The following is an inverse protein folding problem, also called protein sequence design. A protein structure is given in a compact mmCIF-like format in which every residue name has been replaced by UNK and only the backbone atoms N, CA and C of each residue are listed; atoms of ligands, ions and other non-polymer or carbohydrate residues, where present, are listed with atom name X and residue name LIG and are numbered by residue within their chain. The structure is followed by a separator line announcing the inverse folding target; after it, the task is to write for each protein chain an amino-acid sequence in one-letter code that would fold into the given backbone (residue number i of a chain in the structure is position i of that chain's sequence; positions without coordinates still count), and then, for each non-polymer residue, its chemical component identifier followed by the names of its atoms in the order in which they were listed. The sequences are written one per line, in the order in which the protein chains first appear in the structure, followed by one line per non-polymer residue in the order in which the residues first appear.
data_IF_082156311655
#
_entry.id   IF_082156311655
#
_cell.length_a   1.000
_cell.length_b   1.000
_cell.length_c   1.000
_cell.angle_alpha   90.00
_cell.angle_beta   90.00
_cell.angle_gamma   90.00
#
_symmetry.space_group_name_H-M   'P 1'
#
loop_
_entity.id
_entity.type
_entity.pdbx_description
1 polymer ?
#
# COMPACT_ATOMS: atom_id res chain seq x y z
N UNK A 1 -8.62 13.78 -10.78
CA UNK A 1 -8.08 14.31 -9.79
C UNK A 1 -7.85 12.93 -8.76
N UNK A 2 -7.07 12.43 -7.91
CA UNK A 2 -6.82 11.92 -6.92
C UNK A 2 -7.00 12.33 -5.82
N UNK A 3 -7.83 11.68 -5.06
CA UNK A 3 -8.48 12.31 -3.94
C UNK A 3 -8.71 10.92 -2.64
N UNK A 4 -7.88 11.29 -1.68
CA UNK A 4 -8.31 10.16 -0.63
C UNK A 4 -9.84 10.32 0.43
N UNK A 5 -10.67 9.71 0.70
CA UNK A 5 -11.65 9.91 1.56
C UNK A 5 -11.22 10.06 2.89
N UNK A 6 -9.99 10.06 3.81
CA UNK A 6 -9.24 10.39 4.74
C UNK A 6 -9.46 11.47 4.94
N UNK A 7 -8.97 12.69 3.79
CA UNK A 7 -8.49 14.15 3.88
C UNK A 7 -9.55 14.84 3.58
N UNK A 8 -9.89 15.83 4.43
CA UNK A 8 -10.96 16.74 4.08
C UNK A 8 -10.34 17.93 3.13
N UNK A 9 -8.61 18.61 3.93
CA UNK A 9 -7.92 19.16 3.20
C UNK A 9 -6.62 19.13 3.62
N UNK A 10 -5.93 20.36 2.42
CA UNK A 10 -4.76 20.56 2.35
C UNK A 10 -4.24 21.67 2.99
N UNK A 11 -3.50 21.54 4.58
CA UNK A 11 -3.51 22.34 5.58
C UNK A 11 -1.78 22.96 5.29
N UNK A 12 -0.94 22.37 4.55
CA UNK A 12 0.33 23.03 4.62
C UNK A 12 0.98 21.23 3.46
N UNK A 13 1.66 21.98 2.70
CA UNK A 13 2.99 21.24 1.83
C UNK A 13 4.12 21.62 2.11
N UNK A 14 4.85 20.77 2.61
CA UNK A 14 6.18 20.68 1.98
C UNK A 14 6.93 20.62 1.24
N UNK A 15 8.25 21.42 1.16
CA UNK A 15 9.09 20.69 -0.19
C UNK A 15 9.34 19.56 0.12
N UNK A 16 9.23 19.05 -1.74
CA UNK A 16 10.02 17.91 -2.39
C UNK A 16 11.15 16.96 -1.60
N UNK A 17 11.24 16.50 -0.29
CA UNK A 17 12.08 15.32 -0.11
C UNK A 17 12.86 14.51 -1.20
N UNK A 18 13.32 13.67 -0.52
CA UNK A 18 13.90 12.30 -1.23
C UNK A 18 12.61 11.09 -0.85
N UNK A 19 12.50 10.50 -1.70
CA UNK A 19 11.58 9.28 -0.64
C UNK A 19 12.70 8.64 0.16
N UNK A 20 11.32 8.27 1.57
CA UNK A 20 12.01 7.40 2.40
C UNK A 20 11.02 6.53 2.90
N UNK A 21 11.94 5.60 3.97
CA UNK A 21 10.90 5.14 4.93
C UNK A 21 9.60 5.79 6.07
N UNK A 22 8.76 5.82 5.98
CA UNK A 22 7.78 6.66 6.31
C UNK A 22 8.39 6.72 7.95
N UNK A 23 9.43 5.68 8.78
CA UNK A 23 9.05 5.42 9.86
C UNK A 23 7.85 5.24 10.81
N UNK A 24 7.80 4.72 12.53
CA UNK A 24 7.20 5.02 13.45
C UNK A 24 7.27 6.28 13.63
N UNK A 25 5.40 6.65 13.65
CA UNK A 25 5.41 8.13 14.38
C UNK A 25 5.80 8.30 15.49
N UNK A 26 6.33 9.33 15.86
CA UNK A 26 6.83 9.40 17.08
C UNK A 26 5.76 10.78 18.13
N UNK A 27 4.86 11.29 17.37
CA UNK A 27 3.71 12.22 17.86
C UNK A 27 2.21 12.28 17.12
N UNK A 28 1.49 12.36 17.83
CA UNK A 28 0.08 12.36 17.59
C UNK A 28 -0.28 12.71 15.72
N UNK A 29 0.89 14.46 16.19
CA UNK A 29 0.95 14.96 14.85
C UNK A 29 1.31 14.45 13.58
N UNK A 30 2.30 13.77 13.16
CA UNK A 30 3.26 13.02 11.96
C UNK A 30 1.89 12.03 11.70
N UNK A 31 0.63 11.64 12.34
CA UNK A 31 -0.15 10.91 11.64
C UNK A 31 -1.28 12.00 10.92
N UNK A 32 -1.22 13.01 10.94
CA UNK A 32 -1.93 14.18 10.21
C UNK A 32 -0.56 14.18 9.36
N UNK A 33 0.28 13.70 8.40
CA UNK A 33 1.16 13.70 7.55
C UNK A 33 0.70 12.64 6.24
N UNK A 34 0.11 13.65 5.05
CA UNK A 34 0.15 12.44 3.73
C UNK A 34 1.57 12.56 3.07
N UNK A 35 1.49 11.66 2.34
CA UNK A 35 3.08 11.31 1.58
C UNK A 35 2.52 10.98 0.42
N UNK A 36 3.10 11.92 -0.83
CA UNK A 36 2.79 11.29 -2.16
C UNK A 36 3.92 11.55 -3.09
N UNK A 37 4.09 10.68 -4.01
CA UNK A 37 5.51 10.68 -5.00
C UNK A 37 4.59 9.73 -6.04
N UNK A 38 5.51 10.40 -7.24
CA UNK A 38 4.71 10.08 -8.85
C UNK A 38 6.03 10.08 -9.80
N UNK A 39 6.24 8.75 -10.39
CA UNK A 39 7.20 8.82 -11.65
C UNK A 39 6.55 8.22 -12.33
N UNK A 40 6.70 8.19 -13.69
CA UNK A 40 6.55 7.22 -14.58
C UNK A 40 4.98 7.50 -14.92
N UNK A 41 4.44 6.09 -15.08
CA UNK A 41 3.12 5.53 -14.71
C UNK A 41 2.62 5.81 -13.35
N UNK A 42 3.29 5.38 -12.11
CA UNK A 42 3.27 5.43 -10.92
C UNK A 42 2.48 6.39 -10.22
N UNK A 43 1.53 6.50 -9.20
CA UNK A 43 1.42 7.62 -7.61
C UNK A 43 1.60 6.50 -6.74
N UNK A 44 2.39 6.72 -5.65
CA UNK A 44 2.68 6.28 -4.17
C UNK A 44 1.68 7.22 -3.64
N UNK A 45 0.62 6.65 -2.51
CA UNK A 45 0.34 7.69 -1.51
C UNK A 45 0.51 6.69 -0.28
N UNK A 46 1.12 7.72 0.86
CA UNK A 46 1.36 7.20 1.96
C UNK A 46 0.19 7.65 3.15
N UNK A 47 -0.70 7.45 3.57
CA UNK A 47 -1.11 7.95 4.84
C UNK A 47 -1.56 6.96 5.85
N UNK A 48 -1.23 7.25 7.30
CA UNK A 48 -1.26 6.50 7.96
C UNK A 48 -2.95 6.32 8.56
N UNK A 49 -4.02 7.03 8.45
CA UNK A 49 -5.31 6.76 8.39
C UNK A 49 -5.80 5.64 7.93
N UNK A 50 -5.11 5.29 6.83
CA UNK A 50 -5.36 3.79 6.40
C UNK A 50 -5.03 3.14 6.79
N UNK A 51 -4.35 2.77 8.16
CA UNK A 51 -3.78 1.68 8.78
C UNK A 51 -5.18 1.67 9.72
N UNK A 52 -5.85 2.07 10.42
CA UNK A 52 -7.08 2.07 11.25
C UNK A 52 -6.34 0.56 12.59
N UNK A 53 -7.66 0.06 13.08
CA UNK A 53 -6.85 -1.43 13.93
C UNK A 53 -5.68 -2.40 13.40
N UNK A 54 -5.77 -1.74 12.22
CA UNK A 54 -4.97 -3.12 11.62
C UNK A 54 -4.59 -4.43 11.52
N UNK A 55 -6.19 -5.41 11.72
CA UNK A 55 -6.35 -5.90 11.30
C UNK A 55 -7.70 -6.73 10.80
N UNK A 56 -8.86 -5.71 10.92
CA UNK A 56 -9.49 -5.17 10.01
C UNK A 56 -9.02 -4.72 8.80
N UNK A 57 -8.31 -3.57 8.95
CA UNK A 57 -7.96 -2.56 8.02
C UNK A 57 -8.97 -1.81 7.00
N UNK A 58 -10.20 -2.04 7.78
CA UNK A 58 -11.47 -1.93 6.95
C UNK A 58 -11.04 -0.59 6.11
N UNK A 59 -10.65 0.58 6.74
CA UNK A 59 -10.15 2.02 5.59
C UNK A 59 -9.61 1.95 4.78
N UNK A 60 -8.42 0.72 4.56
CA UNK A 60 -7.65 0.33 3.29
C UNK A 60 -8.54 -0.64 2.78
N UNK A 61 -9.22 -0.78 2.76
CA UNK A 61 -10.28 -1.88 1.58
C UNK A 61 -11.18 -0.81 0.96
N UNK A 62 -11.97 0.05 1.75
CA UNK A 62 -13.28 0.79 1.45
C UNK A 62 -12.06 1.97 0.16
N UNK A 63 -10.97 2.07 1.00
CA UNK A 63 -10.33 3.22 -0.22
C UNK A 63 -9.79 2.32 -1.40
N UNK A 64 -9.52 1.65 -1.25
CA UNK A 64 -9.09 0.72 -2.62
C UNK A 64 -9.89 0.07 -3.13
N UNK A 65 -11.26 0.05 -2.83
CA UNK A 65 -12.49 0.00 -3.56
C UNK A 65 -13.39 0.90 -4.26
N UNK A 66 -13.19 2.33 -3.76
CA UNK A 66 -13.28 3.61 -3.99
C UNK A 66 -12.47 4.01 -5.32
N UNK A 67 -11.03 3.70 -5.30
CA UNK A 67 -10.02 4.13 -6.16
C UNK A 67 -10.52 3.40 -7.58
N UNK A 68 -10.51 1.99 -7.20
CA UNK A 68 -10.76 0.80 -8.14
C UNK A 68 -12.59 1.61 -8.73
N UNK A 69 -13.03 1.41 -8.66
CA UNK A 69 -14.19 2.37 -9.29
C UNK A 69 -13.90 3.86 -10.05
N UNK A 70 -13.44 4.76 -9.29
CA UNK A 70 -13.13 5.89 -10.19
C UNK A 70 -11.78 5.66 -11.17
N UNK A 71 -10.98 4.60 -11.51
CA UNK A 71 -9.83 4.41 -11.86
C UNK A 71 -9.72 2.97 -12.81
N UNK A 72 -10.73 2.91 -13.24
CA UNK A 72 -11.16 1.05 -13.70
C UNK A 72 -10.34 0.75 -14.70
N UNK A 73 -9.30 1.17 -15.17
CA UNK A 73 -8.58 0.71 -16.67
C UNK A 73 -6.72 0.98 -15.65
N UNK A 74 -6.57 1.32 -14.28
CA UNK A 74 -5.36 1.47 -13.39
C UNK A 74 -5.67 -0.31 -12.83
N UNK A 75 -3.92 -0.21 -12.55
CA UNK A 75 -3.38 -1.18 -11.78
C UNK A 75 -3.44 -0.39 -10.66
N UNK A 76 -4.19 -0.95 -9.34
CA UNK A 76 -4.04 -0.31 -8.27
C UNK A 76 -3.42 -1.64 -7.06
N UNK A 77 -2.63 -0.87 -6.25
CA UNK A 77 -1.96 -1.98 -5.13
C UNK A 77 -2.15 -1.10 -3.70
N UNK A 78 -2.81 -1.88 -3.03
CA UNK A 78 -3.05 -0.98 -1.60
C UNK A 78 -2.30 -2.01 -0.66
N UNK A 79 -1.33 -1.51 0.11
CA UNK A 79 -0.42 -2.24 1.50
C UNK A 79 -0.71 -1.61 2.54
N UNK A 80 -1.30 -2.52 3.82
CA UNK A 80 -1.05 -2.11 4.86
C UNK A 80 -0.04 -2.70 5.58
N UNK A 81 0.98 -2.51 6.18
CA UNK A 81 1.87 -3.45 7.51
C UNK A 81 1.62 -2.27 8.62
N UNK A 82 1.38 -3.50 10.05
CA UNK A 82 1.38 -3.01 11.33
C UNK A 82 2.55 -4.08 12.11
N UNK A 83 3.32 -3.27 13.28
CA UNK A 83 3.71 -4.71 14.23
C UNK A 83 3.34 -4.49 15.60
N UNK A 84 3.12 -5.23 15.65
CA UNK A 84 1.74 -5.22 17.30
C UNK A 84 3.19 -6.27 18.13
N UNK A 85 4.14 -6.63 17.76
CA UNK A 85 4.85 -7.37 18.52
C UNK A 85 4.75 -8.80 17.45
N UNK A 86 3.62 -8.93 16.61
CA UNK A 86 3.90 -9.59 15.78
C UNK A 86 3.39 -8.68 14.40
N UNK A 87 4.32 -8.93 13.46
CA UNK A 87 3.85 -8.36 11.65
C UNK A 87 2.27 -8.86 11.34
N UNK A 88 1.67 -7.98 11.18
CA UNK A 88 0.63 -7.92 10.25
C UNK A 88 0.60 -7.42 8.95
N UNK A 89 0.74 -8.66 7.80
CA UNK A 89 0.42 -7.35 6.66
C UNK A 89 -0.99 -7.65 6.15
N UNK A 90 -1.12 -6.52 5.09
CA UNK A 90 -2.23 -6.88 3.84
C UNK A 90 -2.25 -6.02 2.49
N UNK A 91 -2.31 -7.19 1.81
CA UNK A 91 -1.92 -6.81 0.64
C UNK A 91 -3.03 -6.74 -0.59
N UNK A 92 -3.49 -6.08 -1.58
CA UNK A 92 -4.74 -5.67 -1.81
C UNK A 92 -4.36 -5.48 -3.70
N UNK A 93 -4.68 -6.10 -4.57
CA UNK A 93 -4.47 -5.53 -6.11
C UNK A 93 -5.54 -6.09 -6.89
N UNK A 94 -5.78 -5.13 -7.36
CA UNK A 94 -6.46 -5.15 -8.53
C UNK A 94 -6.09 -4.77 -10.23
N UNK A 95 -5.85 -5.47 -10.86
CA UNK A 95 -5.43 -5.65 -12.01
C UNK A 95 -6.67 -5.54 -13.11
N UNK A 96 -7.13 -4.78 -14.31
CA UNK A 96 -8.02 -4.31 -15.37
C UNK A 96 -8.26 -6.17 -15.92
N UNK A 97 -9.86 -6.49 -15.73
CA UNK A 97 -9.94 -7.94 -16.49
C UNK A 97 -9.50 -9.02 -15.62
N UNK A 98 -8.82 -9.04 -14.44
CA UNK A 98 -8.63 -10.20 -13.56
C UNK A 98 -9.35 -9.97 -12.32
N UNK A 99 -10.26 -11.20 -11.71
CA UNK A 99 -10.60 -11.10 -10.14
C UNK A 99 -9.30 -10.69 -9.32
N UNK A 100 -9.53 -10.06 -8.37
CA UNK A 100 -9.16 -8.97 -7.30
C UNK A 100 -7.91 -10.63 -6.31
N UNK A 101 -6.69 -9.84 -6.28
CA UNK A 101 -6.21 -10.46 -5.42
C UNK A 101 -5.57 -10.10 -4.04
N UNK A 102 -5.72 -11.16 -2.85
CA UNK A 102 -5.43 -10.43 -1.63
C UNK A 102 -4.63 -11.33 -0.90
N UNK A 103 -3.94 -11.13 -0.30
CA UNK A 103 -2.52 -11.49 0.91
C UNK A 103 -2.62 -11.45 2.11
N UNK A 104 -2.93 -11.11 2.81
CA UNK A 104 -2.88 -11.25 4.64
C UNK A 104 -2.41 -12.36 5.33
N UNK A 105 -2.31 -11.92 6.43
CA UNK A 105 -1.96 -12.22 7.94
C UNK A 105 -0.82 -11.88 8.35
N UNK A 106 0.06 -12.60 9.29
CA UNK A 106 0.72 -12.50 10.50
C UNK A 106 2.27 -13.38 9.66
N UNK A 107 2.81 -13.75 10.70
CA UNK A 107 3.83 -15.02 9.83
C UNK A 107 3.57 -15.75 8.84
N UNK A 108 1.93 -16.19 8.69
CA UNK A 108 1.80 -17.09 7.42
C UNK A 108 0.92 -16.30 7.10
N UNK A 109 0.91 -16.14 5.92
CA UNK A 109 0.34 -15.45 4.57
C UNK A 109 -0.94 -16.21 4.15
N UNK A 110 -1.83 -15.98 4.04
CA UNK A 110 -3.00 -16.36 3.24
C UNK A 110 -3.61 -15.91 2.04
N UNK A 111 -3.34 -16.58 0.90
CA UNK A 111 -3.54 -16.06 -0.54
C UNK A 111 -5.02 -16.09 -1.00
N UNK A 112 -5.86 -15.26 -1.16
CA UNK A 112 -7.01 -15.32 -1.72
C UNK A 112 -7.01 -14.85 -3.03
N UNK A 113 -6.99 -15.63 -4.26
CA UNK A 113 -7.26 -15.49 -5.71
C UNK A 113 -6.04 -16.21 -6.90
N UNK A 114 -5.58 -15.58 -7.45
CA UNK A 114 -4.44 -16.05 -8.36
C UNK A 114 -3.32 -15.40 -8.91
N UNK A 115 -1.92 -15.61 -7.88
CA UNK A 115 -0.94 -14.61 -8.21
C UNK A 115 -0.39 -14.51 -9.42
N UNK A 116 0.02 -15.94 -10.12
CA UNK A 116 0.11 -16.09 -11.23
C UNK A 116 -0.57 -14.83 -12.46
N UNK A 117 -2.16 -15.88 -12.32
CA UNK A 117 -2.80 -14.65 -13.29
C UNK A 117 -2.61 -13.11 -13.16
N UNK A 118 -2.64 -12.70 -12.01
CA UNK A 118 -2.68 -11.53 -11.33
C UNK A 118 -1.23 -10.54 -11.95
N UNK A 119 0.04 -11.15 -11.92
CA UNK A 119 1.20 -11.10 -12.45
C UNK A 119 1.51 -11.44 -14.00
N UNK A 120 0.76 -12.24 -14.56
CA UNK A 120 0.83 -11.96 -16.10
C UNK A 120 -0.50 -10.90 -16.32
N UNK A 121 -1.42 -10.52 -15.82
CA UNK A 121 -1.96 -9.86 -16.33
C UNK A 121 -1.96 -8.36 -16.44
N UNK A 122 -0.54 -8.20 -14.97
CA UNK A 122 0.24 -6.90 -14.75
C UNK A 122 1.27 -6.50 -15.77
N UNK A 123 1.13 -7.54 -16.75
CA UNK A 123 2.61 -7.42 -18.13
C UNK A 123 3.70 -8.10 -17.57
N UNK A 124 3.60 -8.81 -16.31
CA UNK A 124 4.74 -9.21 -16.06
C UNK A 124 5.08 -11.17 -16.36
N UNK A 125 6.18 -11.23 -17.24
CA UNK A 125 6.36 -12.59 -17.52
C UNK A 125 7.24 -13.19 -16.38
N UNK A 126 6.20 -14.53 -16.27
CA UNK A 126 6.75 -15.13 -15.36
C UNK A 126 7.48 -16.59 -16.12
N UNK A 127 7.61 -17.00 -17.12
CA UNK A 127 8.52 -17.99 -17.63
C UNK A 127 9.88 -17.79 -17.46
N UNK A 128 10.63 -16.79 -17.39
CA UNK A 128 11.96 -16.01 -17.15
C UNK A 128 12.69 -16.70 -15.61
N UNK A 129 11.45 -16.66 -14.62
CA UNK A 129 11.65 -16.51 -13.36
C UNK A 129 11.75 -18.14 -12.94
N UNK A 130 11.72 -19.09 -13.19
CA UNK A 130 12.28 -20.05 -13.10
C UNK A 130 11.71 -20.64 -11.65
N UNK A 131 11.80 -22.06 -11.55
CA UNK A 131 11.35 -22.78 -10.23
C UNK A 131 11.16 -22.18 -8.84
N UNK A 132 12.61 -21.17 -8.97
CA UNK A 132 12.29 -20.73 -7.62
C UNK A 132 11.29 -19.69 -6.76
N UNK A 133 10.53 -19.46 -7.74
CA UNK A 133 9.19 -18.39 -7.62
C UNK A 133 7.77 -19.02 -7.78
N UNK A 134 7.99 -20.78 -7.25
CA UNK A 134 6.88 -21.14 -7.08
C UNK A 134 6.19 -20.41 -5.82
N UNK A 135 5.10 -20.03 -6.00
CA UNK A 135 4.02 -19.11 -5.14
C UNK A 135 3.06 -20.36 -5.12
N UNK A 136 3.38 -21.38 -5.12
CA UNK A 136 2.52 -22.47 -4.51
C UNK A 136 2.94 -23.11 -3.54
N UNK A 137 4.60 -23.48 -3.42
CA UNK A 137 5.46 -24.25 -2.39
C UNK A 137 5.01 -23.90 -1.30
N UNK A 138 4.84 -24.83 -0.34
CA UNK A 138 4.32 -25.03 1.53
C UNK A 138 4.85 -24.55 2.37
N UNK A 139 6.02 -23.40 1.64
CA UNK A 139 6.84 -23.11 2.85
C UNK A 139 7.49 -21.37 2.03
N UNK A 140 6.78 -20.57 2.95
CA UNK A 140 6.90 -19.21 3.33
C UNK A 140 7.04 -18.27 1.69
N UNK A 141 5.28 -17.44 1.71
CA UNK A 141 5.60 -16.75 0.48
C UNK A 141 6.27 -15.30 0.47
N UNK A 142 7.38 -14.86 -0.05
CA UNK A 142 8.24 -14.05 -0.55
C UNK A 142 7.21 -12.78 -1.47
N UNK A 143 6.50 -11.96 -0.43
CA UNK A 143 6.09 -11.19 -0.08
C UNK A 143 6.28 -9.64 -1.30
N UNK A 144 7.90 -9.46 -0.28
CA UNK A 144 8.82 -8.54 -0.77
C UNK A 144 9.40 -8.67 -2.41
N UNK A 145 9.60 -10.07 -2.90
CA UNK A 145 9.56 -10.25 -4.40
C UNK A 145 8.46 -9.71 -5.14
N UNK A 146 7.55 -10.48 -4.21
CA UNK A 146 5.79 -9.98 -5.49
C UNK A 146 5.40 -8.59 -5.35
N UNK A 147 5.72 -7.77 -4.07
CA UNK A 147 5.48 -6.33 -3.74
C UNK A 147 6.54 -5.66 -5.61
N UNK A 148 7.44 -5.79 -4.95
CA UNK A 148 8.61 -5.76 -6.34
C UNK A 148 8.41 -5.64 -7.67
N UNK A 149 7.80 -7.25 -7.98
CA UNK A 149 7.18 -7.32 -9.29
C UNK A 149 5.95 -6.48 -9.78
N UNK A 150 4.95 -6.66 -8.71
CA UNK A 150 3.72 -5.32 -9.04
C UNK A 150 4.07 -4.28 -8.99
N UNK A 151 4.61 -3.49 -8.26
CA UNK A 151 4.89 -2.27 -8.17
C UNK A 151 5.82 -1.89 -9.47
N UNK A 152 6.78 -2.68 -9.93
CA UNK A 152 8.20 -2.65 -10.79
C UNK A 152 9.50 -1.77 -9.72
N UNK A 153 9.20 -2.22 -8.93
CA UNK A 153 10.40 -1.85 -7.82
C UNK A 153 9.56 -0.37 -7.30
N UNK A 154 8.50 0.12 -7.41
CA UNK A 154 8.30 1.18 -7.07
C UNK A 154 7.96 1.14 -5.34
N UNK A 155 7.54 -0.03 -4.51
CA UNK A 155 7.50 0.39 -3.06
C UNK A 155 8.87 0.52 -2.40
N UNK A 156 9.89 0.05 -2.86
CA UNK A 156 11.06 -0.47 -2.23
C UNK A 156 11.58 0.57 -1.58
N UNK A 157 11.77 0.58 -0.36
CA UNK A 157 13.28 0.60 0.88
C UNK A 157 14.37 0.02 0.19
N UNK A 158 14.62 -0.40 -1.31
CA UNK A 158 15.45 -0.98 -1.68
C UNK A 158 15.76 -0.87 -3.14
N UNK A 159 15.49 0.33 -3.48
CA UNK A 159 16.24 1.08 -4.83
C UNK A 159 16.82 2.45 -4.06
N UNK A 160 18.09 2.10 -4.72
CA UNK A 160 19.17 2.93 -4.89
C UNK A 160 19.22 4.33 -5.69
N UNK A 161 17.77 4.64 -6.07
CA UNK A 161 16.78 5.00 -7.23
C UNK A 161 16.73 6.58 -6.04
N UNK A 162 17.51 7.58 -6.82
CA UNK A 162 16.72 9.24 -6.08
C UNK A 162 15.38 9.67 -6.13
N UNK A 163 14.58 8.88 -6.07
CA UNK A 163 13.15 8.87 -5.67
C UNK A 163 12.93 10.41 -4.80
N UNK A 164 12.09 11.44 -5.29
CA UNK A 164 11.23 12.25 -4.43
C UNK A 164 10.25 12.46 -4.32
N UNK A 165 9.36 12.56 -3.11
CA UNK A 165 8.18 12.23 -2.52
C UNK A 165 7.80 14.34 -2.13
N UNK A 166 6.37 14.13 -2.09
CA UNK A 166 6.32 15.35 -1.68
C UNK A 166 5.22 15.52 -0.23
N UNK A 167 5.54 15.91 0.74
CA UNK A 167 4.66 15.73 2.26
C UNK A 167 4.06 16.65 2.26
N UNK A 168 2.50 16.85 3.10
CA UNK A 168 1.20 17.04 3.00
C UNK A 168 1.09 17.30 4.73
N UNK A 169 0.91 18.46 5.38
CA UNK A 169 -0.30 18.02 6.37
C UNK A 169 -1.99 18.05 6.16
N UNK A 170 -2.31 17.52 6.96
CA UNK A 170 -3.71 17.45 6.18
C UNK A 170 -4.65 17.72 7.36
N UNK A 171 -6.11 18.06 6.89
CA UNK A 171 -7.18 18.02 7.88
C UNK A 171 -7.77 16.72 7.76
N UNK A 172 -8.14 16.14 8.71
CA UNK A 172 -8.60 14.69 8.39
C UNK A 172 -10.34 15.12 8.22
N UNK A 173 -10.60 14.22 7.12
CA UNK A 173 -12.28 13.91 7.92
C UNK A 173 -12.46 13.20 8.40
N UNK A 174 -13.81 13.07 9.27
CA UNK A 174 -14.31 12.30 10.49
C UNK A 174 -14.00 11.22 10.43
N UNK A 175 -14.00 10.18 8.97
CA UNK A 175 -13.37 8.90 9.23
C UNK A 175 -11.82 8.63 9.18
N UNK A 176 -11.09 9.84 9.08
CA UNK A 176 -9.93 9.49 8.50
C UNK A 176 -9.49 9.84 10.07
N UNK A 177 -10.07 10.79 11.08
CA UNK A 177 -9.84 11.02 12.69
C UNK A 177 -9.80 9.61 13.46
N UNK A 178 -11.61 9.23 13.14
CA UNK A 178 -11.67 7.99 13.99
C UNK A 178 -10.32 6.99 13.59
N UNK A 179 -10.42 6.33 12.49
CA UNK A 179 -9.30 5.52 11.79
C UNK A 179 -8.25 5.94 12.88
N UNK A 180 -7.61 7.19 12.41
CA UNK A 180 -6.49 7.56 13.96
C UNK A 180 -6.58 7.59 15.37
N UNK A 181 -7.39 7.52 15.67
CA UNK A 181 -7.62 7.24 17.52
C UNK A 181 -7.92 5.82 17.44
N UNK A 182 -7.78 4.80 16.78
CA UNK A 182 -7.57 3.70 16.60
C UNK A 182 -6.36 3.38 16.89
N UNK A 183 -5.12 3.90 16.00
CA UNK A 183 -4.00 3.15 16.11
C UNK A 183 -3.16 4.44 17.46
N UNK A 184 -3.30 5.39 17.81
CA UNK A 184 -2.58 6.09 18.60
C UNK A 184 -3.23 6.65 19.98
N UNK A 185 -2.72 5.48 21.08
CA UNK A 185 -3.36 5.72 22.59
C UNK A 185 -2.77 6.58 22.85
N UNK A 186 -3.68 7.94 23.72
CA UNK A 186 -2.99 8.58 24.98
C UNK A 186 -2.40 8.20 25.77
#
# INVERSE_FOLDING_TARGET
MLSLSTVSAIHREYAPSRLEHPGSPTSREELDGVRAAAWGSTVKISDPALVEDGVMATALEDEFQAQRKKHPYARIVAVCERDFGASYTKILVAVPGTPDLMVEGFDELEITGDPRTTLASAGIDLDPLGEGYDLSDEGFFDYDGFLHMLTGGALSVYADEERFESAFVVDRSEEGENSICEVWFP
#
